data_IF_167000104682
#
_entry.id   IF_167000104682
#
_cell.length_a   1.000
_cell.length_b   1.000
_cell.length_c   1.000
_cell.angle_alpha   90.00
_cell.angle_beta   90.00
_cell.angle_gamma   90.00
#
_symmetry.space_group_name_H-M   'P 1'
#
loop_
_entity.id
_entity.type
_entity.pdbx_description
1 polymer ?
#
# COMPACT_ATOMS: atom_id res chain seq x y z
N UNK A 1 8.41 2.74 -0.31
CA UNK A 1 9.56 3.15 -0.34
C UNK A 1 8.78 5.07 -0.19
N UNK A 2 9.26 5.66 0.70
CA UNK A 2 8.99 6.97 1.14
C UNK A 2 10.09 8.02 0.32
N UNK A 3 8.89 9.36 -0.34
CA UNK A 3 10.09 9.99 -1.35
C UNK A 3 10.17 11.22 -0.69
N UNK A 4 11.78 11.15 -0.93
CA UNK A 4 12.59 12.40 0.28
C UNK A 4 12.64 13.59 -0.78
N UNK A 5 12.73 13.51 -1.62
CA UNK A 5 13.16 14.48 -3.10
C UNK A 5 11.25 14.53 -4.27
N UNK A 6 11.36 16.11 -4.37
CA UNK A 6 10.58 16.05 -5.14
C UNK A 6 10.93 16.17 -6.60
N UNK A 7 9.73 15.35 -7.40
CA UNK A 7 9.79 14.51 -8.54
C UNK A 7 9.93 15.60 -9.21
N UNK A 8 9.65 16.92 -9.72
CA UNK A 8 10.90 17.64 -10.58
C UNK A 8 11.99 18.23 -10.01
N UNK A 9 12.81 17.79 -9.15
CA UNK A 9 13.90 18.18 -8.75
C UNK A 9 15.14 17.45 -9.33
N UNK A 10 14.55 15.89 -9.90
CA UNK A 10 15.42 15.12 -10.58
C UNK A 10 14.97 14.75 -12.04
N UNK A 11 15.74 14.34 -13.25
CA UNK A 11 15.49 13.66 -14.30
C UNK A 11 15.98 12.08 -14.39
N UNK A 12 14.47 11.39 -14.79
CA UNK A 12 14.27 9.85 -14.42
C UNK A 12 14.33 9.61 -12.99
N UNK A 13 14.79 8.12 -12.42
CA UNK A 13 14.33 8.12 -11.45
C UNK A 13 13.34 7.32 -11.17
N UNK A 14 12.81 6.81 -11.96
CA UNK A 14 11.05 5.81 -11.66
C UNK A 14 11.16 5.27 -11.04
N UNK A 15 10.68 4.81 -9.59
CA UNK A 15 10.65 3.45 -10.04
C UNK A 15 9.31 2.56 -10.59
N UNK A 16 9.79 1.59 -11.76
CA UNK A 16 9.14 0.33 -12.59
C UNK A 16 9.32 -0.52 -11.28
N UNK A 17 7.49 -1.06 -11.56
CA UNK A 17 7.15 -2.08 -10.86
C UNK A 17 6.08 -3.24 -11.87
N UNK A 18 6.74 -4.10 -11.77
CA UNK A 18 5.87 -5.39 -12.83
C UNK A 18 4.94 -5.94 -12.22
N UNK A 19 3.80 -5.61 -12.52
CA UNK A 19 2.30 -6.55 -11.63
C UNK A 19 2.02 -7.42 -12.92
N UNK A 20 0.77 -7.83 -12.30
CA UNK A 20 0.17 -8.80 -13.07
C UNK A 20 -0.48 -8.67 -14.50
N UNK A 21 -0.81 -7.21 -14.49
CA UNK A 21 -1.20 -6.04 -15.41
C UNK A 21 -0.52 -5.38 -16.46
N UNK A 22 1.09 -5.44 -16.20
CA UNK A 22 1.98 -4.56 -16.37
C UNK A 22 2.65 -3.95 -15.64
N UNK A 23 3.29 -2.89 -16.75
CA UNK A 23 4.53 -2.00 -16.04
C UNK A 23 4.18 -0.73 -14.43
N UNK A 24 4.08 -0.53 -14.28
CA UNK A 24 3.71 0.78 -13.28
C UNK A 24 5.04 1.46 -13.36
N UNK A 25 4.51 2.80 -13.43
CA UNK A 25 5.88 3.92 -13.44
C UNK A 25 5.28 4.54 -12.07
N UNK A 26 6.66 4.57 -10.84
CA UNK A 26 6.12 5.36 -9.83
C UNK A 26 7.20 6.53 -9.97
N UNK A 27 6.75 8.33 -9.49
CA UNK A 27 7.57 9.29 -9.04
C UNK A 27 6.23 9.82 -8.07
N UNK A 28 6.61 9.62 -6.80
CA UNK A 28 5.90 10.35 -6.09
C UNK A 28 6.26 12.17 -5.73
N UNK A 29 5.89 12.49 -5.14
CA UNK A 29 5.60 14.49 -4.38
C UNK A 29 6.51 13.53 -3.33
N UNK A 30 7.43 14.17 -2.44
CA UNK A 30 8.23 14.33 -1.53
C UNK A 30 7.22 14.27 -0.13
N UNK A 31 7.46 13.19 0.61
CA UNK A 31 6.68 12.81 2.08
C UNK A 31 5.78 11.94 1.18
N UNK A 32 5.34 11.68 0.47
CA UNK A 32 4.46 10.23 -0.21
C UNK A 32 5.07 9.39 -0.06
N UNK A 33 4.51 7.97 -0.19
CA UNK A 33 4.69 6.49 -0.09
C UNK A 33 4.07 5.44 -0.88
N UNK A 34 4.84 4.75 -1.70
CA UNK A 34 4.24 3.39 -2.69
C UNK A 34 4.33 2.64 -1.55
N UNK A 35 3.61 1.92 -1.64
CA UNK A 35 3.94 0.20 -1.08
C UNK A 35 3.53 -1.29 -2.16
N UNK A 36 4.11 -1.81 -2.18
CA UNK A 36 3.88 -2.76 -2.95
C UNK A 36 4.20 -4.23 -2.87
N UNK A 37 4.13 -5.12 -2.96
CA UNK A 37 4.49 -6.78 -3.16
C UNK A 37 5.81 -7.06 -3.16
N UNK A 38 6.78 -7.24 -2.26
CA UNK A 38 8.22 -7.55 -2.29
C UNK A 38 8.87 -8.83 -3.59
N UNK A 39 6.90 -9.28 -3.74
CA UNK A 39 7.37 -10.26 -5.10
C UNK A 39 7.61 -9.95 -6.39
N UNK A 40 7.04 -8.73 -6.63
CA UNK A 40 7.31 -7.56 -7.87
C UNK A 40 8.56 -7.74 -8.42
N UNK A 41 8.72 -7.82 -9.88
CA UNK A 41 10.03 -7.27 -9.88
C UNK A 41 9.99 -6.26 -10.11
N UNK A 42 11.27 -5.12 -10.11
CA UNK A 42 11.41 -3.54 -9.96
C UNK A 42 12.40 -3.59 -10.22
N UNK A 43 12.77 -1.83 -10.56
CA UNK A 43 14.00 -1.69 -10.94
C UNK A 43 13.90 0.15 -10.64
N UNK A 44 14.75 0.97 -10.43
CA UNK A 44 14.97 2.20 -10.53
C UNK A 44 15.59 2.57 -12.13
N UNK A 45 14.60 3.83 -12.25
CA UNK A 45 15.91 4.30 -14.10
C UNK A 45 16.38 4.66 -13.55
N UNK A 46 17.92 5.38 -14.28
CA UNK A 46 19.03 6.19 -13.87
C UNK A 46 18.46 7.37 -13.76
N UNK A 47 19.09 8.02 -12.65
CA UNK A 47 19.02 9.69 -12.70
C UNK A 47 19.89 10.32 -13.21
N UNK A 48 19.34 10.78 -14.90
CA UNK A 48 20.46 11.50 -15.32
C UNK A 48 20.94 13.39 -14.95
N UNK A 49 19.87 13.91 -14.02
CA UNK A 49 19.92 15.17 -13.54
C UNK A 49 19.22 15.00 -12.26
N UNK A 50 20.44 16.27 -11.29
CA UNK A 50 19.80 15.92 -10.00
C UNK A 50 20.01 14.61 -8.87
N UNK A 51 19.15 14.69 -8.14
CA UNK A 51 19.55 13.82 -6.84
C UNK A 51 18.31 13.26 -6.71
N UNK A 52 17.86 11.64 -6.18
CA UNK A 52 16.63 11.45 -5.59
C UNK A 52 17.06 10.89 -4.42
N UNK A 53 16.10 11.05 -3.32
CA UNK A 53 16.62 10.61 -2.09
C UNK A 53 15.22 9.93 -1.45
N UNK A 54 15.58 8.86 -0.92
CA UNK A 54 14.39 7.99 -0.13
C UNK A 54 14.92 7.41 0.51
N UNK A 55 13.97 6.42 1.28
CA UNK A 55 13.88 5.52 2.14
C UNK A 55 12.82 4.32 1.72
N UNK A 56 13.83 3.32 1.71
CA UNK A 56 13.42 2.65 1.23
C UNK A 56 13.85 1.15 2.53
N UNK A 57 12.54 -0.17 2.53
CA UNK A 57 12.38 -0.56 3.85
C UNK A 57 11.33 -1.58 3.14
N UNK A 58 11.43 -2.99 4.05
CA UNK A 58 10.58 -3.69 3.99
C UNK A 58 9.69 -4.26 5.48
N UNK A 59 8.69 -4.71 5.38
CA UNK A 59 7.62 -5.17 6.32
C UNK A 59 7.24 -6.22 6.33
N UNK A 60 7.19 -6.95 7.96
CA UNK A 60 6.58 -8.27 7.82
C UNK A 60 4.89 -7.99 8.17
N UNK A 61 3.89 -8.04 7.12
CA UNK A 61 2.43 -7.98 7.01
C UNK A 61 2.51 -9.35 7.85
N UNK A 62 1.13 -8.95 8.85
CA UNK A 62 0.63 -10.14 9.69
C UNK A 62 -0.58 -10.93 8.61
N UNK A 63 -1.09 -10.91 8.01
CA UNK A 63 -1.60 -11.42 6.93
C UNK A 63 -0.47 -11.52 6.07
N UNK A 64 0.04 -13.16 5.84
CA UNK A 64 1.24 -13.27 4.70
C UNK A 64 0.35 -13.11 3.34
N UNK A 65 -0.75 -14.10 3.09
CA UNK A 65 -1.70 -14.15 1.71
C UNK A 65 -1.74 -12.57 1.22
N UNK A 66 -1.29 -12.09 0.35
CA UNK A 66 -1.42 -10.64 -0.13
C UNK A 66 -3.00 -10.63 -0.80
N UNK A 67 -4.00 -11.70 -1.64
CA UNK A 67 -5.66 -11.32 -1.63
C UNK A 67 -6.34 -11.44 -0.25
N UNK A 68 -6.04 -12.17 0.48
CA UNK A 68 -6.34 -11.75 1.93
C UNK A 68 -6.07 -10.39 2.73
N UNK A 69 -4.96 -10.30 2.61
CA UNK A 69 -4.85 -8.43 3.12
C UNK A 69 -5.70 -7.66 2.15
N UNK A 70 -5.49 -7.70 0.99
CA UNK A 70 -6.56 -6.51 -0.62
C UNK A 70 -8.09 -6.71 0.47
N UNK A 71 -8.51 -8.17 0.38
CA UNK A 71 -9.65 -8.09 1.04
C UNK A 71 -10.01 -7.32 2.34
N UNK A 72 -9.54 -7.82 3.26
CA UNK A 72 -9.18 -6.48 4.49
C UNK A 72 -9.37 -5.65 4.71
N UNK A 73 -8.31 -4.58 3.41
CA UNK A 73 -8.11 -3.54 3.40
C UNK A 73 -9.16 -2.65 2.45
N UNK A 74 -9.80 -3.94 1.64
CA UNK A 74 -11.19 -3.21 1.22
C UNK A 74 -12.77 -3.14 1.84
N UNK A 75 -12.49 -3.86 2.87
CA UNK A 75 -13.60 -4.19 3.74
C UNK A 75 -13.56 -2.86 4.98
N UNK A 76 -12.02 -2.70 5.72
CA UNK A 76 -12.10 -1.49 6.66
C UNK A 76 -12.14 -0.49 5.53
N UNK A 77 -11.78 0.24 4.44
CA UNK A 77 -11.90 1.52 3.96
C UNK A 77 -13.63 1.16 3.65
N UNK A 78 -14.65 0.21 3.01
CA UNK A 78 -16.00 0.11 3.27
C UNK A 78 -16.82 0.41 4.48
N UNK A 79 -15.90 0.27 5.52
CA UNK A 79 -16.65 0.59 7.10
C UNK A 79 -16.27 1.65 7.16
N UNK A 80 -15.17 2.25 6.72
CA UNK A 80 -14.77 3.78 7.20
C UNK A 80 -15.84 4.72 6.32
N UNK A 81 -16.03 4.09 5.18
CA UNK A 81 -16.98 4.85 3.79
C UNK A 81 -18.78 4.82 5.02
N UNK A 82 -18.74 3.41 5.78
CA UNK A 82 -20.98 3.59 6.01
C UNK A 82 -20.66 4.74 7.57
N UNK A 83 -19.14 4.81 8.34
CA UNK A 83 -19.56 5.72 9.06
C UNK A 83 -19.53 6.89 9.03
N UNK A 84 -19.95 7.45 7.92
CA UNK A 84 -20.46 9.03 7.40
C UNK A 84 -21.46 8.59 7.37
N UNK A 85 -22.33 8.02 7.54
CA UNK A 85 -24.31 7.66 7.33
C UNK A 85 -24.62 7.57 9.34
N UNK A 86 -24.79 7.74 9.78
CA UNK A 86 -25.21 7.68 11.42
C UNK A 86 -26.34 6.60 11.58
N UNK A 87 -27.02 6.00 10.83
CA UNK A 87 -28.22 5.35 10.57
C UNK A 87 -27.23 3.63 10.46
N UNK A 88 -26.05 3.88 10.12
CA UNK A 88 -25.66 2.75 9.85
C UNK A 88 -24.98 1.92 10.92
N UNK A 89 -24.76 2.81 12.34
CA UNK A 89 -24.79 2.51 13.86
C UNK A 89 -24.34 1.06 14.12
N UNK A 90 -25.70 -0.04 13.31
CA UNK A 90 -25.53 -1.30 14.05
C UNK A 90 -24.73 -2.44 13.47
N UNK A 91 -24.88 -2.21 11.76
CA UNK A 91 -24.07 -2.37 10.44
C UNK A 91 -23.02 -2.36 10.48
N UNK A 92 -22.37 -1.12 11.20
CA UNK A 92 -20.69 -0.91 11.45
C UNK A 92 -19.95 -1.47 12.38
N UNK A 93 -21.61 -2.28 13.66
CA UNK A 93 -20.46 -2.73 14.55
C UNK A 93 -20.40 -4.30 14.14
N UNK A 94 -21.28 -5.27 13.27
CA UNK A 94 -21.01 -6.17 12.99
C UNK A 94 -20.40 -6.31 11.84
N UNK A 95 -20.12 -5.34 10.84
CA UNK A 95 -18.89 -5.77 9.96
C UNK A 95 -17.62 -5.31 10.70
N UNK A 96 -17.00 -4.70 11.62
CA UNK A 96 -15.79 -4.29 11.96
C UNK A 96 -16.05 -5.73 12.96
N UNK A 97 -16.98 -6.70 13.89
CA UNK A 97 -16.87 -7.63 14.30
C UNK A 97 -16.04 -8.70 13.75
N UNK A 98 -16.94 -8.73 12.31
CA UNK A 98 -16.24 -9.96 11.24
C UNK A 98 -15.07 -9.27 10.60
N UNK A 99 -14.68 -8.50 10.36
CA UNK A 99 -13.24 -7.99 10.15
C UNK A 99 -12.33 -8.28 11.16
N UNK A 100 -12.64 -8.37 12.19
CA UNK A 100 -11.80 -8.36 13.57
C UNK A 100 -11.63 -9.92 13.48
N UNK A 101 -12.74 -10.79 13.10
CA UNK A 101 -12.41 -12.15 13.13
C UNK A 101 -11.67 -12.64 12.04
N UNK A 102 -12.14 -11.99 10.64
CA UNK A 102 -11.09 -12.51 9.60
C UNK A 102 -9.49 -12.67 10.16
N UNK A 103 -9.23 -10.95 10.65
CA UNK A 103 -7.82 -10.53 11.15
C UNK A 103 -7.32 -12.08 11.57
N UNK A 104 -8.10 -12.00 13.14
CA UNK A 104 -6.65 -13.33 13.98
C UNK A 104 -7.46 -14.59 13.36
N UNK A 105 -8.53 -14.78 12.41
CA UNK A 105 -7.85 -16.09 11.63
C UNK A 105 -6.94 -16.43 10.89
N UNK A 106 -6.65 -14.94 9.92
CA UNK A 106 -5.63 -15.30 8.54
C UNK A 106 -3.99 -14.63 10.07
N UNK A 107 -4.18 -14.07 10.59
CA UNK A 107 -2.90 -13.56 11.08
C UNK A 107 -1.82 -14.85 11.60
N UNK A 108 -0.59 -14.43 11.40
CA UNK A 108 0.73 -15.55 10.88
C UNK A 108 1.55 -14.50 12.23
N UNK A 109 1.29 -14.56 13.47
CA UNK A 109 2.02 -13.83 14.74
C UNK A 109 3.49 -14.78 15.09
N UNK A 110 4.41 -14.91 14.67
CA UNK A 110 5.81 -15.83 14.94
C UNK A 110 6.52 -14.79 15.04
#
# INVERSE_FOLDING_TARGET
TLFLAEPNTYQGGELKIEDTYGLQSVKLAAGDMVLYPSSSLHHVTPVTQGKRVAAFFWIQSLIRDDAKRALLFEMDTTIQHMHRQPENADHIVAMTSIYHNLLRMWAEIN
#
